data_IF_801224065199
#
_entry.id   IF_801224065199
#
_cell.length_a   1.000
_cell.length_b   1.000
_cell.length_c   1.000
_cell.angle_alpha   90.00
_cell.angle_beta   90.00
_cell.angle_gamma   90.00
#
_symmetry.space_group_name_H-M   'P 1'
#
loop_
_entity.id
_entity.type
_entity.pdbx_description
1 polymer ?
#
# COMPACT_ATOMS: atom_id res chain seq x y z
N UNK A 1 24.64 0.83 -0.03
CA UNK A 1 24.94 -0.10 -0.57
C UNK A 1 24.82 0.06 -2.34
N UNK A 2 23.10 0.29 -2.80
CA UNK A 2 22.80 -0.29 -3.54
C UNK A 2 23.03 1.04 -4.78
N UNK A 3 23.33 2.06 -4.69
CA UNK A 3 23.55 3.26 -5.61
C UNK A 3 23.60 3.11 -6.46
N UNK A 4 24.80 2.35 -6.78
CA UNK A 4 24.97 1.93 -8.56
C UNK A 4 24.29 0.93 -9.29
N UNK A 5 23.11 0.92 -8.38
CA UNK A 5 21.84 -0.32 -9.33
C UNK A 5 21.17 0.55 -10.10
N UNK A 6 20.43 -0.42 -11.28
CA UNK A 6 19.34 0.21 -11.42
C UNK A 6 20.00 1.55 -12.42
N UNK A 7 21.01 2.23 -12.54
CA UNK A 7 21.58 2.89 -13.53
C UNK A 7 21.62 3.73 -14.89
N UNK A 8 20.93 2.88 -15.72
CA UNK A 8 21.17 2.66 -16.68
C UNK A 8 19.38 1.81 -16.94
N UNK A 9 18.66 1.69 -15.91
CA UNK A 9 17.12 1.80 -16.31
C UNK A 9 16.22 2.78 -16.45
N UNK A 10 15.61 2.96 -17.28
CA UNK A 10 14.39 3.84 -17.34
C UNK A 10 13.04 3.56 -16.30
N UNK A 11 13.17 4.16 -16.11
CA UNK A 11 11.37 4.15 -15.00
C UNK A 11 10.36 3.57 -16.31
N UNK A 12 9.38 3.14 -15.66
CA UNK A 12 8.19 2.33 -16.57
C UNK A 12 7.58 3.82 -16.97
N UNK A 13 6.88 3.68 -18.12
CA UNK A 13 6.21 5.42 -18.40
C UNK A 13 5.59 4.98 -17.19
N UNK A 14 5.03 6.29 -16.34
CA UNK A 14 3.40 6.79 -15.71
C UNK A 14 2.58 6.03 -16.26
N UNK A 15 1.44 5.40 -15.34
CA UNK A 15 -0.13 5.25 -15.66
C UNK A 15 -0.62 6.54 -16.57
N UNK A 16 -1.71 6.42 -17.10
CA UNK A 16 -2.39 6.94 -17.91
C UNK A 16 -2.69 8.31 -16.94
N UNK A 17 -3.38 7.50 -15.80
CA UNK A 17 -4.11 8.44 -14.62
C UNK A 17 -3.05 9.59 -14.33
N UNK A 18 -1.71 9.17 -13.96
CA UNK A 18 -1.09 10.46 -14.20
C UNK A 18 -1.00 11.40 -14.72
N UNK A 19 -1.44 11.13 -16.19
CA UNK A 19 -1.58 12.71 -17.14
C UNK A 19 -2.87 13.24 -17.68
N UNK A 20 -4.08 11.84 -16.95
CA UNK A 20 -4.87 12.57 -17.12
C UNK A 20 -5.97 13.17 -15.62
N UNK A 21 -5.47 13.50 -14.51
CA UNK A 21 -6.01 13.93 -13.75
C UNK A 21 -6.78 14.70 -13.79
N UNK A 22 -8.36 14.88 -14.15
CA UNK A 22 -8.83 15.88 -14.40
C UNK A 22 -9.39 16.15 -13.02
N UNK A 23 -9.27 17.94 -12.66
CA UNK A 23 -9.67 18.38 -11.74
C UNK A 23 -11.20 18.90 -11.67
N UNK A 24 -11.36 18.28 -12.84
CA UNK A 24 -13.12 18.88 -13.02
C UNK A 24 -14.37 17.30 -11.91
N UNK A 25 -14.72 18.28 -10.98
CA UNK A 25 -15.54 17.46 -10.45
C UNK A 25 -14.79 17.25 -8.60
N UNK A 26 -13.85 17.73 -8.87
CA UNK A 26 -12.97 17.33 -7.32
C UNK A 26 -13.71 18.76 -6.42
N UNK A 27 -13.41 18.14 -5.02
CA UNK A 27 -13.69 19.13 -4.04
C UNK A 27 -12.81 20.26 -4.42
N UNK A 28 -13.21 21.48 -3.42
CA UNK A 28 -12.34 22.87 -4.26
C UNK A 28 -10.86 22.20 -3.34
N UNK A 29 -10.60 21.80 -1.77
CA UNK A 29 -9.61 21.46 -0.81
C UNK A 29 -8.54 20.59 -1.43
N UNK A 30 -9.54 19.31 -2.20
CA UNK A 30 -8.43 18.31 -2.92
C UNK A 30 -7.56 19.09 -4.60
N UNK A 31 -8.49 20.39 -5.21
CA UNK A 31 -7.99 20.71 -6.38
C UNK A 31 -6.41 21.81 -5.87
N UNK A 32 -6.95 22.25 -4.34
CA UNK A 32 -5.67 23.37 -4.00
C UNK A 32 -4.86 22.45 -3.20
N UNK A 33 -4.49 21.59 -3.03
CA UNK A 33 -3.43 20.04 -3.30
C UNK A 33 -2.64 19.64 -4.21
N UNK A 34 -4.03 19.61 -5.12
CA UNK A 34 -3.14 19.22 -6.35
C UNK A 34 -1.96 19.91 -6.61
N UNK A 35 -0.74 18.90 -6.86
CA UNK A 35 0.65 19.74 -7.75
C UNK A 35 1.57 20.47 -6.49
N UNK A 36 1.46 20.45 -5.10
CA UNK A 36 1.95 20.54 -4.25
C UNK A 36 2.03 22.25 -4.61
N UNK A 37 1.18 23.36 -5.46
CA UNK A 37 1.18 24.93 -5.43
C UNK A 37 0.17 25.01 -4.07
N UNK A 38 0.62 25.88 -3.91
CA UNK A 38 0.21 27.14 -2.77
C UNK A 38 -0.48 28.15 -3.51
N UNK A 39 -2.15 27.35 -3.95
CA UNK A 39 -3.05 27.82 -4.11
C UNK A 39 -3.33 29.40 -3.31
N UNK A 40 -3.42 30.70 -4.01
CA UNK A 40 -3.58 31.69 -3.07
C UNK A 40 -5.90 31.61 -3.20
N UNK A 41 -5.70 32.39 -2.48
CA UNK A 41 -7.71 32.42 -2.66
C UNK A 41 -7.58 33.81 -3.81
N UNK A 42 -8.50 33.59 -4.83
CA UNK A 42 -8.67 34.02 -6.15
C UNK A 42 -8.03 33.28 -7.21
N UNK A 43 -7.21 32.66 -6.87
CA UNK A 43 -6.35 32.10 -8.23
C UNK A 43 -6.99 31.05 -8.89
N UNK A 44 -6.75 31.15 -10.63
CA UNK A 44 -7.52 30.36 -11.57
C UNK A 44 -7.01 28.88 -11.58
N UNK A 45 -7.36 28.16 -11.28
CA UNK A 45 -7.12 26.90 -10.96
C UNK A 45 -6.92 26.04 -12.60
N UNK A 46 -6.39 26.02 -13.40
CA UNK A 46 -5.80 25.83 -15.13
C UNK A 46 -7.16 24.27 -15.31
N UNK A 47 -8.01 24.73 -16.11
CA UNK A 47 -8.83 23.32 -16.55
C UNK A 47 -8.09 21.92 -16.96
N UNK A 48 -6.37 22.06 -17.81
CA UNK A 48 -5.75 21.34 -17.92
C UNK A 48 -4.30 21.92 -17.69
N UNK A 49 -3.50 20.77 -17.05
CA UNK A 49 -1.99 20.78 -16.64
C UNK A 49 -1.12 20.52 -17.83
N UNK A 50 -0.35 20.83 -17.98
CA UNK A 50 0.56 20.36 -18.90
C UNK A 50 1.57 19.73 -17.83
N UNK A 51 1.80 18.47 -17.17
CA UNK A 51 2.54 17.26 -16.87
C UNK A 51 3.53 17.19 -17.52
N UNK A 52 3.69 17.79 -18.71
CA UNK A 52 5.14 17.56 -19.05
C UNK A 52 5.87 18.28 -18.42
N UNK A 53 5.40 19.39 -17.89
CA UNK A 53 6.41 20.22 -17.34
C UNK A 53 6.44 19.99 -15.71
N UNK A 54 5.94 18.68 -15.02
CA UNK A 54 6.03 18.91 -13.53
C UNK A 54 6.73 17.66 -14.15
N UNK A 55 8.26 17.48 -13.02
CA UNK A 55 9.15 16.29 -13.33
C UNK A 55 8.77 15.55 -12.17
N UNK A 56 8.33 13.99 -12.75
CA UNK A 56 8.17 13.25 -12.13
C UNK A 56 9.48 13.08 -11.34
N UNK A 57 10.03 13.25 -9.32
CA UNK A 57 11.06 13.19 -9.28
C UNK A 57 12.01 11.92 -9.38
N UNK A 58 12.27 11.58 -10.76
CA UNK A 58 12.57 10.48 -11.67
C UNK A 58 13.64 10.01 -10.33
N UNK A 59 14.83 10.60 -9.89
CA UNK A 59 15.58 10.58 -8.91
C UNK A 59 14.83 10.03 -7.34
N UNK A 60 13.79 10.37 -6.91
CA UNK A 60 14.00 9.74 -5.56
C UNK A 60 13.28 8.41 -5.93
N UNK A 61 12.14 8.79 -6.95
CA UNK A 61 11.49 7.21 -7.39
C UNK A 61 12.41 6.09 -7.59
N UNK A 62 13.84 6.61 -8.12
CA UNK A 62 14.80 5.74 -8.63
C UNK A 62 15.36 4.67 -7.32
N UNK A 63 15.51 5.94 -6.15
CA UNK A 63 16.44 5.49 -5.05
C UNK A 63 15.02 4.85 -3.97
N UNK A 64 13.88 5.02 -4.49
CA UNK A 64 12.90 3.87 -3.58
C UNK A 64 13.22 2.22 -4.45
N UNK A 65 13.20 2.32 -5.67
CA UNK A 65 13.24 1.27 -6.06
C UNK A 65 14.31 0.60 -5.72
N UNK A 66 15.44 1.55 -5.83
CA UNK A 66 16.65 0.35 -4.98
C UNK A 66 17.15 0.48 -3.57
N UNK A 67 16.14 0.88 -2.80
CA UNK A 67 15.79 0.47 -1.46
C UNK A 67 15.12 -1.05 -1.62
N UNK A 68 13.83 -1.22 -2.22
CA UNK A 68 13.48 -2.26 -2.23
C UNK A 68 14.03 -3.26 -2.31
N UNK A 69 15.49 -3.44 -3.40
CA UNK A 69 16.50 -4.30 -3.51
C UNK A 69 16.67 -4.72 -3.05
N UNK A 70 17.39 -3.89 -1.80
CA UNK A 70 17.68 -4.35 0.14
C UNK A 70 17.01 -4.91 0.81
N UNK A 71 15.29 -4.61 0.56
CA UNK A 71 13.97 -5.65 1.33
C UNK A 71 14.12 -7.17 0.83
N UNK A 72 14.39 -7.04 -0.72
CA UNK A 72 14.38 -8.48 -1.27
C UNK A 72 15.92 -9.13 -0.63
N UNK A 73 17.06 -8.70 -0.74
CA UNK A 73 17.82 -9.74 -0.28
C UNK A 73 17.92 -9.65 1.06
N UNK A 74 17.27 -9.31 1.88
CA UNK A 74 17.20 -9.14 3.38
C UNK A 74 16.00 -10.12 3.57
N UNK A 75 15.12 -10.32 2.71
CA UNK A 75 14.13 -11.29 2.61
C UNK A 75 14.47 -12.87 2.67
N UNK A 76 15.46 -12.71 1.28
CA UNK A 76 16.42 -13.88 0.49
C UNK A 76 17.13 -14.78 1.73
N UNK A 77 17.86 -13.73 2.52
CA UNK A 77 18.66 -14.06 3.54
C UNK A 77 18.13 -14.97 5.64
N UNK A 78 16.85 -14.40 5.44
CA UNK A 78 15.76 -15.19 6.28
C UNK A 78 15.36 -16.37 5.76
N UNK A 79 15.52 -15.89 4.17
CA UNK A 79 14.68 -17.40 3.92
C UNK A 79 15.33 -18.58 3.52
N UNK A 80 16.50 -18.33 3.70
CA UNK A 80 18.10 -19.34 3.52
C UNK A 80 18.54 -19.67 5.31
N UNK A 81 18.45 -18.44 5.95
CA UNK A 81 18.68 -19.33 7.43
C UNK A 81 17.23 -20.31 7.59
N UNK A 82 16.21 -19.82 7.59
CA UNK A 82 15.04 -20.65 7.80
C UNK A 82 15.06 -22.33 7.09
N UNK A 83 15.35 -22.42 5.60
CA UNK A 83 16.19 -23.45 5.15
C UNK A 83 17.18 -24.33 5.70
N UNK A 84 18.27 -23.37 6.23
CA UNK A 84 19.38 -24.28 7.24
C UNK A 84 19.07 -24.59 8.26
N UNK A 85 17.94 -23.84 8.91
CA UNK A 85 17.65 -24.62 10.33
C UNK A 85 16.58 -25.66 10.41
N UNK A 86 15.82 -25.57 8.91
CA UNK A 86 15.01 -26.80 9.18
C UNK A 86 13.59 -26.06 8.94
N UNK A 87 13.76 -24.96 9.23
CA UNK A 87 12.23 -24.30 10.06
C UNK A 87 11.27 -23.63 8.73
N UNK A 88 12.05 -23.15 7.47
CA UNK A 88 10.97 -22.61 6.88
C UNK A 88 9.59 -22.83 6.59
N UNK A 89 9.32 -24.16 6.47
CA UNK A 89 8.10 -24.38 6.25
C UNK A 89 6.90 -24.74 7.64
N UNK A 90 7.96 -24.57 8.86
CA UNK A 90 7.12 -24.30 10.03
C UNK A 90 6.73 -22.95 10.47
N UNK A 91 7.46 -21.59 9.46
CA UNK A 91 7.23 -20.31 9.61
C UNK A 91 6.49 -19.64 8.89
N UNK A 92 5.42 -18.86 9.59
CA UNK A 92 4.79 -18.11 8.61
C UNK A 92 5.34 -16.66 8.27
N UNK A 93 5.84 -16.63 6.85
CA UNK A 93 6.03 -15.29 6.34
C UNK A 93 5.05 -14.09 5.86
N UNK A 94 4.89 -12.72 6.87
CA UNK A 94 4.46 -12.19 5.90
C UNK A 94 4.93 -11.15 5.61
N UNK A 95 4.50 -10.78 4.04
CA UNK A 95 5.21 -9.43 4.06
C UNK A 95 3.88 -8.14 3.25
N UNK A 96 3.82 -7.09 4.17
CA UNK A 96 3.07 -6.00 3.85
C UNK A 96 3.89 -4.23 3.96
N UNK A 97 3.06 -3.36 3.89
CA UNK A 97 3.48 -2.41 4.20
C UNK A 97 2.75 -1.32 4.89
N UNK A 98 3.06 -0.71 6.16
CA UNK A 98 2.22 0.68 6.40
C UNK A 98 1.08 1.29 6.00
N UNK A 99 1.75 2.01 4.82
CA UNK A 99 0.92 2.51 3.86
C UNK A 99 1.26 2.07 2.36
N UNK A 100 0.60 2.99 1.74
CA UNK A 100 0.62 3.22 0.26
C UNK A 100 1.14 4.69 0.18
N UNK A 101 1.89 4.58 -0.94
CA UNK A 101 2.30 6.28 -1.34
C UNK A 101 2.37 6.62 -3.09
N UNK A 102 2.01 7.79 -3.01
CA UNK A 102 1.38 8.53 -4.13
C UNK A 102 3.26 8.95 -4.95
N UNK A 103 3.66 8.45 -6.10
CA UNK A 103 4.49 8.81 -7.07
C UNK A 103 4.58 9.67 -7.67
N UNK A 104 3.16 10.65 -8.11
CA UNK A 104 2.94 11.64 -8.59
C UNK A 104 1.63 11.45 -9.55
N UNK A 105 0.76 10.14 -9.07
CA UNK A 105 -0.15 10.01 -9.46
C UNK A 105 -1.37 10.88 -8.92
N UNK A 106 -2.39 11.19 -10.34
CA UNK A 106 -3.19 12.52 -9.60
C UNK A 106 -2.73 13.62 -9.48
N UNK A 107 -1.40 13.74 -9.88
CA UNK A 107 -0.40 14.86 -9.49
C UNK A 107 0.00 15.13 -7.51
N UNK A 108 -0.64 14.15 -6.91
CA UNK A 108 -0.60 13.99 -5.56
C UNK A 108 1.29 13.49 -5.09
N UNK A 109 1.66 13.38 -4.29
CA UNK A 109 2.76 13.20 -3.57
C UNK A 109 2.55 12.92 -1.91
N UNK A 110 3.41 11.97 -1.72
CA UNK A 110 3.19 11.13 -0.24
C UNK A 110 1.96 10.40 0.07
N UNK A 111 1.43 10.78 0.87
CA UNK A 111 0.03 9.71 1.37
C UNK A 111 -0.96 10.62 2.18
N UNK A 112 -1.89 10.15 2.72
CA UNK A 112 -3.23 10.98 3.36
C UNK A 112 -4.36 11.23 3.04
N UNK A 113 -4.31 10.38 1.42
CA UNK A 113 -5.80 10.59 1.13
C UNK A 113 -6.50 9.26 0.85
N UNK A 114 -7.77 9.24 0.59
CA UNK A 114 -8.29 7.53 0.54
C UNK A 114 -8.35 7.62 -1.13
N UNK A 115 -7.22 7.44 -1.43
CA UNK A 115 -6.95 6.99 -2.82
C UNK A 115 -6.50 5.10 -2.81
N UNK A 116 -6.50 4.44 -3.68
CA UNK A 116 -5.69 3.12 -4.05
C UNK A 116 -4.55 3.46 -3.59
N UNK A 117 -3.76 4.58 -4.08
CA UNK A 117 -2.00 4.71 -4.12
C UNK A 117 -1.70 4.74 -2.26
N UNK A 118 -2.65 5.62 -2.24
CA UNK A 118 -1.96 5.67 -0.84
C UNK A 118 -2.58 4.92 0.47
N UNK A 119 -3.95 4.12 0.15
CA UNK A 119 -4.20 2.87 1.01
C UNK A 119 -4.01 1.94 0.79
N UNK A 120 -3.78 0.85 -0.74
CA UNK A 120 -3.58 -0.23 -0.65
C UNK A 120 -2.34 -0.65 -0.81
N UNK A 121 -2.07 -1.46 0.07
CA UNK A 121 -0.67 -2.37 0.18
C UNK A 121 -0.39 -3.19 -0.18
N UNK A 122 0.48 -4.33 -0.59
CA UNK A 122 0.78 -5.61 -0.65
C UNK A 122 0.69 -6.02 0.64
N UNK A 123 -0.18 -7.30 -0.10
CA UNK A 123 -0.29 -8.13 1.52
C UNK A 123 0.39 -9.57 1.13
N UNK A 124 1.55 -10.19 1.43
CA UNK A 124 2.20 -11.31 1.06
C UNK A 124 1.74 -12.41 2.14
N UNK A 125 1.35 -13.92 2.09
CA UNK A 125 1.70 -14.88 2.87
C UNK A 125 2.11 -15.80 2.79
N UNK A 126 3.42 -16.38 2.98
CA UNK A 126 3.52 -17.76 2.89
C UNK A 126 3.64 -18.83 4.51
N UNK A 127 2.88 -19.86 3.79
CA UNK A 127 2.72 -20.71 5.47
C UNK A 127 2.21 -21.71 4.54
N UNK A 128 2.96 -22.80 4.15
CA UNK A 128 2.10 -24.28 2.90
C UNK A 128 2.08 -25.14 3.92
N UNK A 129 1.74 -25.22 4.99
CA UNK A 129 1.05 -25.82 5.92
C UNK A 129 -0.40 -25.53 6.17
N UNK A 130 -0.81 -24.20 5.49
CA UNK A 130 -2.13 -24.30 5.28
C UNK A 130 -2.36 -23.44 4.59
N UNK A 131 -1.73 -22.63 3.37
CA UNK A 131 -2.42 -21.89 2.35
C UNK A 131 -1.18 -22.55 1.66
N UNK A 132 -2.48 -22.88 0.08
CA UNK A 132 -2.13 -23.86 -1.34
C UNK A 132 -0.90 -22.47 -2.32
N UNK A 133 -0.01 -23.00 -2.70
CA UNK A 133 0.50 -21.93 -3.73
C UNK A 133 -0.01 -21.14 -4.55
N UNK A 134 0.49 -20.43 -5.47
CA UNK A 134 -0.35 -19.65 -6.50
C UNK A 134 -1.86 -19.59 -5.64
N UNK A 135 -2.33 -19.06 -4.76
CA UNK A 135 -3.56 -18.67 -4.10
C UNK A 135 -3.80 -16.95 -4.03
N UNK A 136 -5.16 -16.86 -4.88
CA UNK A 136 -5.08 -15.43 -4.42
C UNK A 136 -6.89 -15.52 -3.39
N UNK A 137 -6.63 -13.83 -2.90
CA UNK A 137 -7.33 -13.72 -1.73
C UNK A 137 -7.89 -12.53 -2.80
N UNK A 138 -9.65 -12.13 -2.92
CA UNK A 138 -10.05 -10.76 -3.45
C UNK A 138 -10.62 -9.93 -2.19
N UNK A 139 -10.90 -10.54 -1.26
CA UNK A 139 -11.67 -10.19 -0.19
C UNK A 139 -10.73 -8.71 0.76
N UNK A 140 -11.49 -7.79 1.07
CA UNK A 140 -10.84 -6.64 1.66
C UNK A 140 -10.13 -7.28 3.31
N UNK A 141 -9.11 -7.10 3.16
CA UNK A 141 -8.05 -7.10 4.12
C UNK A 141 -7.25 -5.75 5.04
N UNK A 142 -7.21 -5.62 5.66
CA UNK A 142 -6.48 -4.60 6.73
C UNK A 142 -5.22 -5.18 7.45
N UNK A 143 -4.67 -4.14 7.23
CA UNK A 143 -3.38 -4.38 8.52
C UNK A 143 -3.83 -4.19 9.90
N UNK A 144 -4.78 -4.25 10.21
CA UNK A 144 -5.44 -4.54 11.74
C UNK A 144 -5.66 -5.86 11.84
N UNK A 145 -6.19 -6.97 10.48
CA UNK A 145 -6.21 -7.87 10.52
C UNK A 145 -5.14 -8.87 11.26
N UNK A 146 -3.97 -8.44 10.89
CA UNK A 146 -2.54 -8.86 11.04
C UNK A 146 -2.59 -9.32 12.39
N UNK A 147 -3.00 -8.49 13.17
CA UNK A 147 -2.22 -9.09 14.71
C UNK A 147 -3.37 -10.31 15.12
N UNK A 148 -4.75 -10.01 14.97
CA UNK A 148 -6.05 -11.12 15.33
C UNK A 148 -5.02 -12.54 14.31
N UNK A 149 -4.86 -12.01 13.31
CA UNK A 149 -4.50 -13.86 12.38
C UNK A 149 -2.75 -14.31 12.83
N UNK A 150 -1.67 -13.23 13.40
CA UNK A 150 -0.62 -14.46 13.97
C UNK A 150 -0.98 -15.00 15.91
N UNK A 151 -1.74 -14.62 16.57
CA UNK A 151 -2.86 -14.74 17.72
C UNK A 151 -3.33 -16.51 16.62
N UNK A 152 -3.99 -16.25 16.32
CA UNK A 152 -5.06 -17.45 15.78
C UNK A 152 -3.97 -18.15 15.34
N UNK A 153 -3.09 -17.63 14.20
CA UNK A 153 -2.26 -18.82 13.88
C UNK A 153 -1.53 -19.35 14.91
N UNK A 154 -0.96 -18.88 16.33
CA UNK A 154 -0.23 -19.50 16.91
C UNK A 154 -0.99 -20.31 17.61
N UNK A 155 -2.24 -20.19 17.83
CA UNK A 155 -3.59 -20.83 18.70
C UNK A 155 -3.81 -20.30 19.94
N UNK A 156 -3.36 -19.08 20.07
CA UNK A 156 -3.88 -17.86 21.23
C UNK A 156 -5.39 -16.94 20.91
N UNK A 157 -6.42 -17.61 21.68
CA UNK A 157 -7.05 -16.43 21.69
C UNK A 157 -7.86 -15.44 21.07
N UNK A 158 -7.54 -14.71 20.16
CA UNK A 158 -8.06 -13.29 19.62
C UNK A 158 -8.73 -12.54 20.57
N UNK A 159 -8.62 -11.49 21.43
CA UNK A 159 -8.73 -10.69 22.21
C UNK A 159 -10.33 -9.90 21.63
N UNK A 160 -11.47 -9.84 22.44
CA UNK A 160 -12.39 -9.21 21.94
C UNK A 160 -12.86 -7.62 21.62
N UNK A 161 -11.73 -7.48 21.94
CA UNK A 161 -10.75 -5.59 21.67
C UNK A 161 -10.56 -5.62 20.44
N UNK A 162 -10.10 -6.58 19.95
CA UNK A 162 -9.47 -5.96 18.55
C UNK A 162 -10.37 -5.87 17.50
N UNK A 163 -10.00 -5.03 16.84
CA UNK A 163 -11.29 -4.06 16.03
C UNK A 163 -10.80 -5.28 14.84
N UNK A 164 -10.16 -5.89 14.22
CA UNK A 164 -9.35 -6.68 13.46
C UNK A 164 -9.92 -7.63 13.21
N UNK A 165 -9.71 -8.85 12.11
CA UNK A 165 -10.27 -9.91 12.00
C UNK A 165 -9.58 -10.77 11.73
N UNK A 166 -9.40 -12.18 12.57
CA UNK A 166 -8.44 -13.14 11.81
C UNK A 166 -8.28 -13.72 10.08
N UNK A 167 -7.85 -13.49 9.50
CA UNK A 167 -8.14 -13.93 8.07
C UNK A 167 -7.48 -15.63 7.32
N UNK A 168 -7.47 -16.27 8.84
CA UNK A 168 -6.85 -18.07 9.16
C UNK A 168 -8.23 -18.43 8.18
N UNK A 169 -8.96 -18.38 8.42
CA UNK A 169 -10.18 -19.05 7.34
C UNK A 169 -10.34 -18.37 6.03
N UNK A 170 -10.12 -16.97 5.55
CA UNK A 170 -9.61 -16.80 4.17
C UNK A 170 -8.10 -17.79 3.79
N UNK A 171 -7.56 -17.56 4.14
CA UNK A 171 -6.55 -18.34 3.61
C UNK A 171 -6.34 -19.43 3.55
N UNK A 172 -6.96 -20.09 4.68
CA UNK A 172 -7.08 -21.98 4.39
C UNK A 172 -8.20 -22.41 3.53
N UNK A 173 -8.90 -21.24 3.07
CA UNK A 173 -10.27 -21.60 2.19
C UNK A 173 -11.22 -22.08 2.67
N UNK A 174 -11.62 -21.71 3.84
CA UNK A 174 -12.51 -22.00 4.16
C UNK A 174 -13.63 -21.36 4.09
N UNK A 175 -14.70 -21.11 3.01
CA UNK A 175 -15.56 -20.88 2.21
C UNK A 175 -17.21 -20.12 2.94
N UNK A 176 -17.20 -20.85 4.56
CA UNK A 176 -18.15 -20.41 4.54
C UNK A 176 -18.49 -19.62 5.41
N UNK A 177 -16.98 -18.75 5.85
CA UNK A 177 -17.53 -17.33 7.01
C UNK A 177 -17.46 -15.97 5.75
N UNK A 178 -18.96 -14.99 6.31
CA UNK A 178 -18.76 -14.15 5.81
C UNK A 178 -17.81 -13.00 6.25
N UNK A 179 -17.50 -12.57 5.83
CA UNK A 179 -16.50 -12.04 5.55
C UNK A 179 -16.93 -9.98 4.99
N UNK A 180 -15.96 -9.06 5.54
CA UNK A 180 -16.52 -7.79 5.83
C UNK A 180 -16.31 -7.04 3.92
N UNK A 181 -17.55 -6.51 3.44
CA UNK A 181 -17.78 -5.96 2.17
C UNK A 181 -17.60 -4.37 1.48
N UNK A 182 -16.88 -3.95 2.93
CA UNK A 182 -16.67 -2.45 3.32
C UNK A 182 -16.06 -2.20 4.40
N UNK A 183 -14.99 -0.92 4.26
CA UNK A 183 -14.28 -0.64 5.33
C UNK A 183 -14.37 1.17 5.29
N UNK A 184 -14.35 1.35 6.45
CA UNK A 184 -14.27 2.42 6.62
C UNK A 184 -12.62 2.99 6.82
N UNK A 185 -12.28 4.59 6.34
CA UNK A 185 -11.28 5.13 6.11
C UNK A 185 -11.58 6.36 6.93
N UNK A 186 -10.86 6.91 7.86
CA UNK A 186 -10.67 8.04 8.50
C UNK A 186 -9.49 8.06 8.66
N UNK A 187 -8.82 9.90 8.60
CA UNK A 187 -8.11 10.85 8.89
C UNK A 187 -8.10 11.79 9.45
N UNK A 188 -7.21 12.03 10.34
CA UNK A 188 -7.42 13.12 11.57
C UNK A 188 -6.67 13.97 12.03
N UNK A 189 -5.35 13.82 11.04
CA UNK A 189 -4.29 14.36 11.48
C UNK A 189 -3.73 15.52 10.61
N UNK A 190 -4.36 16.05 9.99
CA UNK A 190 -3.70 17.06 8.92
C UNK A 190 -4.49 18.69 9.38
N UNK A 191 -3.58 19.11 9.77
CA UNK A 191 -5.18 20.72 9.82
C UNK A 191 -5.73 21.57 8.96
N UNK A 192 -5.56 20.83 7.73
CA UNK A 192 -6.96 21.27 6.72
C UNK A 192 -7.78 20.75 7.13
N UNK A 193 -8.06 19.16 6.75
CA UNK A 193 -9.25 18.54 6.79
C UNK A 193 -9.37 16.94 6.99
N UNK A 194 -10.15 17.11 8.26
CA UNK A 194 -10.26 15.68 9.20
C UNK A 194 -11.56 15.24 7.90
N UNK A 195 -10.94 13.88 7.46
CA UNK A 195 -12.27 12.99 6.64
C UNK A 195 -12.35 11.70 6.79
N UNK A 196 -13.42 11.04 6.71
CA UNK A 196 -13.89 9.74 6.76
C UNK A 196 -14.54 9.45 5.47
N UNK A 197 -14.34 8.18 5.10
CA UNK A 197 -15.04 8.02 3.70
C UNK A 197 -15.07 6.19 4.09
N UNK A 198 -16.34 5.81 3.34
CA UNK A 198 -16.53 4.23 2.98
C UNK A 198 -15.97 3.64 1.75
N UNK A 199 -15.24 2.49 1.91
CA UNK A 199 -14.58 1.99 0.57
C UNK A 199 -15.07 0.71 0.21
#
# INVERSE_FOLDING_TARGET
RHKHLLTDETLPEPPHDMHTATIKGKPEWQRRKTFGFKWKEGDTIPKELDLKKWPINKFKNMQLLRSLIAVDESLGKVIETLEKIGELDNTVIIYSSDNGYFMGEHTFRDKRLAYENSIRVPMIIRYPKLIKENSEINEQCLNIDLAPTILDLAGINVPKYMQGESMVDLISKNKDRKWRESILFEYYVDDAWPYACLL
#
